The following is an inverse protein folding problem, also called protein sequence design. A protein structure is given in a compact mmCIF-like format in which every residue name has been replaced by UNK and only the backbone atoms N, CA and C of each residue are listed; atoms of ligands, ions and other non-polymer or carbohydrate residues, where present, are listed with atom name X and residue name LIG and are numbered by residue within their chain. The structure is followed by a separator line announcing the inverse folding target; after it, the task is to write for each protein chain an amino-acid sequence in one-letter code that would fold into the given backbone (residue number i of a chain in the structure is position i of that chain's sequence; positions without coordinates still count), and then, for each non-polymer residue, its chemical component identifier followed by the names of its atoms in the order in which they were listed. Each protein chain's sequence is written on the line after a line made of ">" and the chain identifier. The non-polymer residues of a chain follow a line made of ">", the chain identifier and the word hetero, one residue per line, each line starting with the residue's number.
data_IF_251874419742
#
_entry.id   IF_251874419742
#
_cell.length_a   1.000
_cell.length_b   1.000
_cell.length_c   1.000
_cell.angle_alpha   90.00
_cell.angle_beta   90.00
_cell.angle_gamma   90.00
#
_symmetry.space_group_name_H-M   'P 1'
#
loop_
_entity.id
_entity.type
_entity.pdbx_description
1 polymer ?
#
# COMPACT_ATOMS: atom_id res chain seq x y z
N UNK A 1 0.45 -43.91 36.68
CA UNK A 1 1.10 -43.26 35.81
C UNK A 1 0.27 -42.91 34.63
N UNK A 2 -0.91 -42.14 35.40
CA UNK A 2 -1.85 -41.00 34.14
C UNK A 2 -2.35 -39.66 34.50
N UNK A 3 -1.69 -39.66 35.07
CA UNK A 3 -1.78 -38.06 36.03
C UNK A 3 -0.23 -36.98 34.98
N UNK A 4 0.59 -37.76 34.88
CA UNK A 4 1.63 -37.02 33.63
C UNK A 4 1.14 -36.87 32.40
N UNK A 5 0.59 -37.64 31.60
CA UNK A 5 -0.04 -37.63 30.52
C UNK A 5 -0.77 -36.34 30.31
N UNK A 6 -1.99 -35.85 31.05
CA UNK A 6 -2.98 -35.44 31.23
C UNK A 6 -2.24 -33.92 31.06
N UNK A 7 -1.36 -33.44 32.13
CA UNK A 7 -0.81 -32.22 32.13
C UNK A 7 -0.12 -31.74 30.48
N UNK A 8 0.63 -32.56 30.23
CA UNK A 8 1.50 -32.35 28.51
C UNK A 8 0.59 -32.05 27.84
N UNK A 9 -0.48 -32.75 27.45
CA UNK A 9 -1.22 -32.71 26.68
C UNK A 9 -2.56 -31.17 27.06
N UNK A 10 -2.82 -30.47 28.18
CA UNK A 10 -3.15 -29.20 28.27
C UNK A 10 -2.15 -27.84 28.39
N UNK A 11 -0.55 -28.20 28.38
CA UNK A 11 0.24 -27.45 27.89
C UNK A 11 0.11 -26.96 26.45
N UNK A 12 0.26 -28.23 25.71
CA UNK A 12 0.50 -27.90 24.02
C UNK A 12 -0.71 -27.49 23.61
N UNK A 13 -1.95 -27.37 24.19
CA UNK A 13 -3.06 -26.74 23.94
C UNK A 13 -3.32 -25.19 24.19
N UNK A 14 -2.36 -24.99 24.85
CA UNK A 14 -2.48 -23.06 25.35
C UNK A 14 -1.17 -23.15 24.58
N UNK A 15 0.02 -23.25 24.54
CA UNK A 15 0.66 -22.84 23.34
C UNK A 15 0.32 -22.80 22.17
N UNK A 16 -0.52 -23.60 21.35
CA UNK A 16 -1.36 -23.20 20.14
C UNK A 16 -2.35 -22.54 20.20
N UNK A 17 -3.32 -22.02 21.39
CA UNK A 17 -4.25 -21.20 21.32
C UNK A 17 -3.53 -19.58 21.39
N UNK A 18 -2.27 -20.06 21.22
CA UNK A 18 -1.22 -18.54 21.77
C UNK A 18 -0.90 -18.17 20.38
N UNK A 19 -0.84 -18.88 19.89
CA UNK A 19 0.12 -18.38 18.60
C UNK A 19 -0.95 -18.18 17.78
N UNK A 20 -2.20 -19.10 17.98
CA UNK A 20 -3.28 -18.18 16.92
C UNK A 20 -4.13 -16.85 17.31
N UNK A 21 -3.79 -16.45 18.37
CA UNK A 21 -4.64 -14.96 18.83
C UNK A 21 -3.31 -13.84 18.25
N UNK A 22 -2.47 -14.59 18.43
CA UNK A 22 -0.72 -13.23 17.79
C UNK A 22 -1.23 -13.29 16.45
N UNK A 23 -1.56 -14.25 15.56
CA UNK A 23 -1.99 -14.53 14.59
C UNK A 23 -2.95 -13.15 13.65
N UNK A 24 -4.31 -13.45 14.93
CA UNK A 24 -5.22 -12.55 14.77
C UNK A 24 -4.61 -11.52 14.86
N UNK A 25 -4.51 -10.60 16.00
CA UNK A 25 -3.81 -9.26 15.79
C UNK A 25 -3.10 -8.62 15.17
N UNK A 26 -2.33 -9.54 14.66
CA UNK A 26 -1.60 -9.59 13.20
C UNK A 26 -2.19 -9.24 11.92
N UNK A 27 -3.23 -10.15 11.90
CA UNK A 27 -4.33 -9.80 10.90
C UNK A 27 -5.17 -8.70 11.06
N UNK A 28 -5.59 -8.24 11.93
CA UNK A 28 -6.42 -7.30 11.66
C UNK A 28 -5.82 -5.67 11.69
N UNK A 29 -4.46 -5.66 12.36
CA UNK A 29 -3.72 -4.51 12.06
C UNK A 29 -3.47 -4.17 10.56
N UNK A 30 -3.36 -5.55 9.51
CA UNK A 30 -2.91 -5.36 8.37
C UNK A 30 -3.98 -4.92 7.56
N UNK A 31 -5.28 -5.31 7.77
CA UNK A 31 -6.35 -4.64 7.18
C UNK A 31 -7.22 -3.60 7.08
N UNK A 32 -7.07 -2.77 8.30
CA UNK A 32 -7.43 -1.49 8.53
C UNK A 32 -6.77 -0.46 8.15
N UNK A 33 -5.25 -0.49 7.98
CA UNK A 33 -4.82 0.08 7.29
C UNK A 33 -4.33 -0.25 6.08
N UNK A 34 -5.01 -0.69 5.46
CA UNK A 34 -4.92 -0.02 3.65
C UNK A 34 -5.83 0.86 3.27
N UNK A 35 -5.78 2.02 3.74
CA UNK A 35 -6.10 3.05 2.69
C UNK A 35 -5.01 4.14 3.41
N UNK A 36 -4.19 3.84 3.18
CA UNK A 36 -2.70 4.49 3.11
C UNK A 36 -2.00 4.89 2.04
N UNK A 37 -2.66 4.49 1.07
CA UNK A 37 -2.60 4.76 -0.48
C UNK A 37 -3.14 6.19 -0.63
N UNK A 38 -2.36 7.04 -1.05
CA UNK A 38 -2.89 8.16 -1.78
C UNK A 38 -3.18 7.67 -3.38
N UNK A 39 -4.04 8.89 -4.00
CA UNK A 39 -4.97 8.23 -5.18
C UNK A 39 -3.88 8.21 -5.83
N UNK A 40 -2.77 8.72 -5.90
CA UNK A 40 -1.27 8.61 -6.45
C UNK A 40 -0.46 7.25 -6.62
N UNK A 41 -0.71 6.53 -5.13
CA UNK A 41 0.08 5.39 -4.69
C UNK A 41 -1.02 4.41 -5.50
N UNK A 42 -2.37 4.46 -5.26
CA UNK A 42 -2.81 3.62 -5.73
C UNK A 42 -3.00 3.45 -7.20
N UNK A 43 -2.55 4.66 -8.44
CA UNK A 43 -2.91 4.69 -9.06
C UNK A 43 -1.30 3.87 -9.94
N UNK A 44 0.00 4.28 -8.96
CA UNK A 44 0.68 3.15 -9.33
C UNK A 44 0.53 1.44 -9.35
N UNK A 45 0.45 1.24 -8.14
CA UNK A 45 -0.02 -0.03 -7.90
C UNK A 45 -0.99 -0.90 -9.25
N UNK A 46 -2.09 -0.11 -9.56
CA UNK A 46 -2.77 -0.41 -10.67
C UNK A 46 -2.43 -0.35 -11.88
N UNK A 47 -1.38 0.64 -12.04
CA UNK A 47 -0.44 0.38 -13.56
C UNK A 47 0.34 -0.87 -13.03
N UNK A 48 1.32 -0.90 -12.69
CA UNK A 48 1.94 -2.18 -12.09
C UNK A 48 1.61 -3.29 -12.06
N UNK A 49 0.27 -3.50 -11.51
CA UNK A 49 -1.04 -5.22 -11.70
C UNK A 49 -1.38 -5.24 -12.90
N UNK A 50 -1.48 -4.39 -13.44
CA UNK A 50 -2.11 -4.00 -15.18
C UNK A 50 -0.93 -5.27 -16.01
N UNK A 51 0.29 -4.03 -16.33
CA UNK A 51 1.38 -4.47 -16.80
C UNK A 51 1.21 -6.20 -16.36
N UNK A 52 1.70 -7.03 -15.22
CA UNK A 52 2.29 -8.05 -15.11
C UNK A 52 1.12 -8.93 -15.08
N UNK A 53 -0.13 -8.67 -15.03
CA UNK A 53 -1.18 -9.50 -15.74
C UNK A 53 -1.78 -9.29 -17.33
N UNK A 54 -1.16 -8.38 -17.71
CA UNK A 54 -0.96 -8.82 -19.66
C UNK A 54 -0.13 -8.86 -20.12
N UNK A 55 1.45 -8.93 -19.61
CA UNK A 55 2.54 -8.87 -20.27
C UNK A 55 2.91 -9.78 -21.49
N UNK A 56 1.91 -11.35 -21.26
CA UNK A 56 1.92 -12.03 -22.39
C UNK A 56 1.10 -11.58 -24.15
N UNK A 57 0.01 -10.89 -23.72
CA UNK A 57 -0.74 -10.32 -24.54
C UNK A 57 -0.09 -8.88 -24.88
N UNK A 58 0.77 -7.85 -24.42
CA UNK A 58 1.70 -6.93 -24.58
C UNK A 58 2.55 -6.87 -25.60
N UNK A 59 2.88 -8.41 -25.55
CA UNK A 59 4.38 -8.95 -26.11
C UNK A 59 5.72 -7.85 -25.00
N UNK A 60 5.39 -8.12 -23.78
CA UNK A 60 6.56 -7.28 -23.01
C UNK A 60 7.29 -8.79 -22.67
N UNK A 61 8.99 -8.83 -22.58
CA UNK A 61 9.68 -9.51 -22.64
C UNK A 61 9.67 -9.66 -20.95
N UNK A 62 10.39 -11.22 -20.68
CA UNK A 62 10.01 -11.59 -19.13
C UNK A 62 11.41 -10.68 -18.23
N UNK A 63 11.99 -10.16 -18.85
CA UNK A 63 13.14 -9.24 -18.49
C UNK A 63 12.49 -7.47 -17.97
N UNK A 64 11.44 -7.30 -18.82
CA UNK A 64 11.38 -6.07 -18.52
C UNK A 64 9.90 -6.33 -17.78
N UNK A 65 9.36 -7.76 -17.46
CA UNK A 65 8.32 -8.14 -16.20
C UNK A 65 8.78 -8.56 -15.02
N UNK A 66 10.61 -8.60 -15.27
CA UNK A 66 10.91 -8.90 -13.46
C UNK A 66 11.52 -7.32 -13.26
N UNK A 67 12.08 -6.74 -14.44
CA UNK A 67 11.99 -4.52 -13.73
C UNK A 67 10.97 -4.42 -13.16
N UNK A 68 9.59 -4.29 -13.76
CA UNK A 68 8.47 -4.04 -12.94
C UNK A 68 8.22 -4.92 -12.08
N UNK A 69 8.34 -5.96 -11.14
CA UNK A 69 8.25 -6.81 -10.29
C UNK A 69 8.96 -6.15 -9.29
N UNK A 70 10.61 -5.76 -9.44
CA UNK A 70 11.25 -5.17 -8.82
C UNK A 70 11.54 -3.71 -8.16
N UNK A 71 10.74 -2.99 -9.62
CA UNK A 71 10.24 -1.75 -9.05
C UNK A 71 8.82 -1.53 -8.55
N UNK A 72 8.16 -2.29 -8.55
CA UNK A 72 6.93 -2.38 -7.48
C UNK A 72 7.56 -3.31 -5.73
N UNK A 73 7.89 -4.00 -5.85
CA UNK A 73 9.03 -4.31 -4.59
C UNK A 73 9.29 -2.85 -3.79
N UNK A 74 10.22 -2.35 -4.45
CA UNK A 74 10.78 -1.24 -4.28
C UNK A 74 10.30 0.01 -3.73
N UNK A 75 9.11 0.31 -4.39
CA UNK A 75 8.10 1.35 -4.52
C UNK A 75 7.84 0.90 -2.88
N UNK A 76 7.41 -0.51 -2.91
CA UNK A 76 6.31 -0.73 -1.47
C UNK A 76 6.94 -0.39 -0.38
N UNK A 77 8.25 -1.06 -0.27
CA UNK A 77 9.02 -0.79 0.62
C UNK A 77 9.37 0.59 0.88
N UNK A 78 9.54 1.46 0.10
CA UNK A 78 9.97 2.86 0.20
C UNK A 78 8.48 3.28 0.97
N UNK A 79 7.23 3.50 0.29
CA UNK A 79 5.80 3.60 0.64
C UNK A 79 5.69 3.37 2.21
N UNK A 80 6.13 2.02 2.66
CA UNK A 80 5.92 1.46 4.02
C UNK A 80 6.79 2.38 5.04
N UNK A 81 8.12 2.39 4.46
CA UNK A 81 8.89 3.64 5.19
C UNK A 81 8.47 5.04 5.23
N UNK A 82 8.16 5.13 4.04
CA UNK A 82 7.71 6.93 4.36
C UNK A 82 6.41 6.87 5.14
N UNK A 83 5.36 5.82 5.02
CA UNK A 83 4.11 6.05 5.93
C UNK A 83 4.27 5.71 7.15
N UNK A 84 5.29 4.83 7.87
CA UNK A 84 5.81 4.69 9.00
C UNK A 84 6.27 6.42 9.92
N UNK A 85 7.16 6.83 9.05
CA UNK A 85 7.65 7.75 9.08
C UNK A 85 6.51 9.20 9.87
N UNK A 86 5.39 9.68 8.71
CA UNK A 86 4.74 9.72 8.65
C UNK A 86 3.51 9.80 10.18
N UNK A 87 3.75 8.37 10.34
CA UNK A 87 2.63 8.08 11.52
C UNK A 87 3.48 8.11 12.73
N UNK A 88 4.86 7.91 12.85
CA UNK A 88 5.63 8.68 13.89
C UNK A 88 5.21 10.11 14.15
N UNK A 89 5.35 11.19 13.04
CA UNK A 89 5.27 12.55 13.51
C UNK A 89 3.99 13.05 14.04
N UNK A 90 2.94 11.64 13.17
CA UNK A 90 1.64 12.03 13.74
C UNK A 90 1.04 11.79 15.13
N UNK A 91 1.85 10.69 15.32
CA UNK A 91 1.96 10.77 17.18
C UNK A 91 2.39 11.50 18.11
N UNK A 92 3.92 12.30 17.61
CA UNK A 92 4.97 13.51 18.18
C UNK A 92 3.58 14.70 18.16
N UNK A 93 2.84 14.82 16.63
CA UNK A 93 1.62 15.60 17.17
C UNK A 93 1.06 15.71 17.80
N UNK A 94 0.18 14.45 18.36
CA UNK A 94 -1.11 14.14 18.97
C UNK A 94 -0.45 14.41 20.57
N UNK A 95 0.76 14.06 20.71
CA UNK A 95 1.41 13.75 21.93
C UNK A 95 1.95 15.37 22.64
N UNK A 96 1.94 16.24 21.61
CA UNK A 96 2.28 17.75 22.03
C UNK A 96 0.80 18.66 22.22
N UNK A 97 -0.42 18.15 21.36
CA UNK A 97 -1.46 18.57 21.43
C UNK A 97 -1.94 18.34 22.57
N UNK A 98 -2.07 16.97 23.72
CA UNK A 98 -2.34 16.43 24.61
C UNK A 98 -1.44 17.50 25.95
N UNK A 99 -0.78 18.40 25.62
CA UNK A 99 0.04 18.88 26.75
C UNK A 99 -0.48 20.35 27.45
N UNK A 100 -0.43 20.86 28.81
CA UNK A 100 -0.61 21.97 29.12
C UNK A 100 0.32 22.47 29.62
N UNK A 101 0.37 24.00 29.33
CA UNK A 101 0.18 24.56 28.25
C UNK A 101 0.41 24.42 26.66
N UNK A 102 0.02 24.35 25.59
CA UNK A 102 0.46 23.65 24.09
C UNK A 102 1.22 24.75 23.60
N UNK A 103 2.03 24.44 23.68
CA UNK A 103 3.64 24.83 22.70
C UNK A 103 3.40 24.68 21.62
N UNK A 104 2.26 25.85 20.75
CA UNK A 104 2.47 26.37 19.79
C UNK A 104 3.29 26.28 18.44
N UNK A 105 4.37 26.56 18.59
CA UNK A 105 5.62 27.02 17.95
C UNK A 105 6.16 25.45 17.71
N UNK A 106 6.43 24.77 18.20
CA UNK A 106 6.85 23.07 18.48
C UNK A 106 5.37 21.99 17.72
N UNK A 107 4.24 22.64 17.48
CA UNK A 107 2.96 22.13 16.66
C UNK A 107 3.23 22.34 15.34
N UNK A 108 3.41 23.46 15.49
CA UNK A 108 3.30 23.72 13.79
C UNK A 108 4.89 23.38 13.24
N UNK A 109 6.09 23.60 13.87
CA UNK A 109 6.41 22.50 13.12
C UNK A 109 6.74 21.05 13.06
N UNK A 110 6.22 20.18 13.80
CA UNK A 110 5.96 18.92 13.34
C UNK A 110 4.38 18.93 12.39
N UNK A 111 3.53 20.07 12.11
CA UNK A 111 2.96 19.84 10.95
C UNK A 111 3.61 20.32 9.95
N UNK A 112 4.44 21.07 9.75
CA UNK A 112 5.30 21.28 8.56
C UNK A 112 6.01 20.09 7.54
N UNK A 113 6.88 19.35 9.08
CA UNK A 113 7.63 18.18 9.20
C UNK A 113 6.80 17.09 8.10
N UNK A 114 5.33 17.03 8.90
CA UNK A 114 4.45 15.70 8.66
C UNK A 114 4.09 16.00 6.90
N UNK A 115 4.12 17.17 6.68
CA UNK A 115 3.56 17.84 5.11
C UNK A 115 4.90 17.46 4.26
N UNK A 116 5.90 18.26 4.70
CA UNK A 116 7.43 18.19 3.92
C UNK A 116 7.58 16.02 3.98
N UNK A 117 7.49 15.37 4.51
CA UNK A 117 7.48 13.86 4.84
C UNK A 117 6.20 13.51 3.48
N UNK A 118 4.83 14.00 3.73
CA UNK A 118 3.62 13.89 2.41
C UNK A 118 4.03 14.08 1.45
N UNK A 119 5.22 15.26 0.99
CA UNK A 119 4.84 15.04 -0.39
C UNK A 119 6.47 14.53 -1.06
N UNK A 120 7.56 14.59 0.29
CA UNK A 120 8.79 13.32 -0.20
C UNK A 120 7.59 12.19 -0.68
N UNK A 121 7.05 11.47 -0.42
CA UNK A 121 6.37 10.08 -0.79
C UNK A 121 5.88 10.70 -1.47
N UNK A 122 4.77 11.66 -2.09
CA UNK A 122 3.97 11.98 -3.63
C UNK A 122 4.87 12.00 -4.64
N UNK A 123 6.06 12.71 -4.13
CA UNK A 123 7.79 12.69 -5.62
C UNK A 123 7.60 11.35 -5.63
N UNK A 124 8.25 10.35 -4.68
CA UNK A 124 8.67 9.10 -5.14
C UNK A 124 7.64 8.20 -6.07
N UNK A 125 6.56 8.56 -5.74
CA UNK A 125 5.54 7.45 -6.20
C UNK A 125 5.04 8.46 -7.17
N UNK A 126 5.07 9.61 -8.33
CA UNK A 126 5.41 9.92 -9.32
C UNK A 126 6.65 9.57 -9.82
N UNK A 127 8.07 9.39 -9.42
CA UNK A 127 8.83 9.07 -10.12
C UNK A 127 8.82 7.58 -10.36
N UNK A 128 8.29 6.59 -9.98
CA UNK A 128 8.10 5.44 -9.71
C UNK A 128 6.92 5.18 -10.58
N UNK A 129 6.23 5.82 -11.34
CA UNK A 129 4.95 5.99 -11.85
C UNK A 129 6.11 6.50 -13.47
N UNK A 130 6.83 7.63 -13.36
CA UNK A 130 7.50 7.66 -14.66
C UNK A 130 8.37 6.42 -15.15
N UNK A 131 9.07 5.91 -13.97
CA UNK A 131 10.03 4.56 -14.24
C UNK A 131 8.96 3.37 -14.94
N UNK A 132 8.19 2.79 -14.44
CA UNK A 132 7.48 2.06 -14.89
C UNK A 132 6.59 2.52 -16.43
N UNK A 133 6.57 4.00 -16.88
CA UNK A 133 6.39 4.18 -18.10
C UNK A 133 7.48 4.13 -19.23
N UNK A 134 8.45 4.40 -18.64
CA UNK A 134 9.59 4.35 -19.51
C UNK A 134 10.10 2.62 -19.85
N UNK A 135 10.08 1.92 -18.68
CA UNK A 135 10.22 0.55 -18.82
C UNK A 135 9.45 -0.06 -19.94
N UNK A 136 8.23 0.54 -20.56
CA UNK A 136 7.48 -0.09 -21.33
C UNK A 136 7.83 0.68 -22.91
N UNK A 137 7.55 0.24 -24.04
CA UNK A 137 7.72 1.18 -25.26
C UNK A 137 6.31 1.79 -25.77
N UNK A 138 6.61 2.61 -26.50
CA UNK A 138 5.58 3.43 -26.80
C UNK A 138 4.02 2.74 -27.19
N UNK A 139 4.81 1.34 -28.12
CA UNK A 139 3.28 0.68 -28.35
C UNK A 139 2.81 0.17 -27.40
N UNK A 140 3.52 -0.47 -26.65
CA UNK A 140 3.11 -1.74 -25.31
C UNK A 140 2.60 -0.73 -24.32
N UNK A 141 2.95 1.06 -24.80
CA UNK A 141 1.71 1.58 -23.41
C UNK A 141 0.52 1.79 -24.16
N UNK A 142 -0.02 2.07 -25.54
CA UNK A 142 -0.83 2.40 -26.21
C UNK A 142 -1.93 1.32 -26.02
N UNK A 143 -0.99 -0.17 -25.82
CA UNK A 143 -1.92 -0.89 -26.24
C UNK A 143 -2.34 -1.71 -24.29
N UNK A 144 -1.40 -1.10 -23.58
CA UNK A 144 -1.76 -0.79 -22.26
C UNK A 144 -2.99 0.24 -21.91
N UNK A 145 -2.69 1.22 -22.83
CA UNK A 145 -3.93 2.46 -22.35
C UNK A 145 -4.89 1.57 -23.37
N UNK A 146 -5.70 1.00 -24.23
CA UNK A 146 -6.54 0.46 -24.40
C UNK A 146 -7.28 -0.40 -23.91
N UNK A 147 -6.46 -1.41 -23.14
CA UNK A 147 -6.67 -2.31 -22.20
C UNK A 147 -7.38 -1.43 -20.89
N UNK A 148 -6.75 -0.68 -20.17
CA UNK A 148 -7.69 0.13 -19.12
C UNK A 148 -8.74 0.31 -19.45
N UNK A 149 -8.84 1.50 -21.01
CA UNK A 149 -10.25 1.60 -21.18
C UNK A 149 -11.09 0.70 -21.48
N UNK A 150 -10.43 -0.21 -21.88
CA UNK A 150 -11.57 -1.21 -22.45
C UNK A 150 -12.21 -1.95 -20.76
N UNK A 151 -11.64 -2.35 -19.46
CA UNK A 151 -11.87 -2.47 -18.56
C UNK A 151 -12.18 -1.87 -17.71
N UNK A 152 -12.44 -0.76 -17.48
CA UNK A 152 -12.83 -0.10 -16.73
C UNK A 152 -14.28 0.64 -17.36
N UNK A 153 -14.54 -0.12 -18.43
CA UNK A 153 -16.23 0.27 -19.45
C UNK A 153 -16.67 -1.04 -18.65
N UNK A 154 -16.59 -2.54 -18.37
CA UNK A 154 -17.21 -3.46 -18.00
C UNK A 154 -17.49 -3.62 -16.16
N UNK A 155 -16.35 -3.57 -15.11
CA UNK A 155 -16.59 -3.60 -14.10
C UNK A 155 -17.13 -2.24 -13.38
N UNK A 156 -16.37 -0.98 -13.52
CA UNK A 156 -17.18 0.48 -13.14
C UNK A 156 -18.63 0.65 -13.63
N UNK A 157 -19.14 -0.05 -14.77
CA UNK A 157 -20.85 0.47 -14.80
C UNK A 157 -21.45 -0.67 -14.04
N UNK A 158 -20.96 -1.71 -13.57
CA UNK A 158 -21.72 -2.93 -12.49
C UNK A 158 -22.08 -2.48 -11.49
N UNK A 159 -20.38 -2.14 -11.29
CA UNK A 159 -19.98 -1.68 -9.05
C UNK A 159 -20.65 -0.07 -8.78
N UNK A 160 -20.34 1.02 -9.79
CA UNK A 160 -20.94 2.36 -9.01
C UNK A 160 -21.79 2.78 -10.48
N UNK A 161 -22.76 2.74 -11.04
CA UNK A 161 -23.85 3.43 -11.90
C UNK A 161 -23.87 4.95 -11.60
N UNK A 162 -23.82 5.38 -10.10
CA UNK A 162 -23.71 6.66 -9.94
C UNK A 162 -22.70 7.39 -10.38
N UNK A 163 -21.47 7.30 -11.13
CA UNK A 163 -20.20 8.23 -11.39
C UNK A 163 -20.68 8.09 -13.21
N UNK A 164 -21.83 7.89 -13.64
CA UNK A 164 -22.05 8.62 -15.29
C UNK A 164 -23.19 9.44 -15.37
N UNK A 165 -23.72 10.20 -14.19
CA UNK A 165 -24.69 11.18 -14.44
C UNK A 165 -23.95 12.59 -14.52
N UNK A 166 -23.18 12.73 -15.01
CA UNK A 166 -22.49 14.19 -15.28
C UNK A 166 -21.08 13.65 -16.48
N UNK A 167 -21.71 14.13 -17.47
CA UNK A 167 -21.27 14.49 -18.75
C UNK A 167 -22.25 15.03 -19.47
#
# INVERSE_FOLDING_TARGET
>A
MKKKLTGACLGIFVLAMGISMANVYAYDFRHSKQKCGGEIDGMFYKKAHMILENYSELGIPEETVEKTKNLQLETNKAVIRQNAEIEIVSLDLAAKLHEYPVDVETVNKLVDQQYELKKAKAKSVVGAITQLKSILTKEQYEKLRKLWKGGLSKEDKEKNPMRNRGR
#
